data_IF_107892181673
#
_entry.id   IF_107892181673
#
_cell.length_a   1.000
_cell.length_b   1.000
_cell.length_c   1.000
_cell.angle_alpha   90.00
_cell.angle_beta   90.00
_cell.angle_gamma   90.00
#
_symmetry.space_group_name_H-M   'P 1'
#
loop_
_entity.id
_entity.type
_entity.pdbx_description
1 polymer ?
#
# COMPACT_ATOMS: atom_id res chain seq x y z
N UNK A 1 -25.75 16.18 -1.68
CA UNK A 1 -25.19 17.28 -1.04
C UNK A 1 -23.59 16.64 -0.98
N UNK A 2 -22.61 17.03 -1.89
CA UNK A 2 -21.38 16.53 -1.58
C UNK A 2 -20.30 17.93 -0.49
N UNK A 3 -20.00 16.90 0.71
CA UNK A 3 -19.01 17.06 1.37
C UNK A 3 -17.84 17.26 0.88
N UNK A 4 -17.69 18.33 0.69
CA UNK A 4 -16.32 18.86 0.39
C UNK A 4 -15.08 18.56 1.40
N UNK A 5 -14.08 17.31 1.12
CA UNK A 5 -12.90 17.31 1.70
C UNK A 5 -12.31 18.51 2.09
N UNK A 6 -11.95 18.91 3.04
CA UNK A 6 -11.26 19.67 3.50
C UNK A 6 -9.80 19.05 3.36
N UNK A 7 -8.81 20.14 2.13
CA UNK A 7 -7.23 19.79 2.31
C UNK A 7 -6.62 19.62 3.96
N UNK A 8 -6.12 18.49 3.59
CA UNK A 8 -4.59 18.41 5.25
C UNK A 8 -4.09 19.28 5.26
N UNK A 9 -3.69 20.12 6.32
CA UNK A 9 -2.65 21.23 6.13
C UNK A 9 -1.04 20.29 6.29
N UNK A 10 -0.13 20.46 5.35
CA UNK A 10 1.35 19.15 5.53
C UNK A 10 1.69 19.59 6.81
N UNK A 11 1.77 18.47 7.26
CA UNK A 11 2.83 18.53 8.88
C UNK A 11 3.71 18.19 8.22
N UNK A 12 5.57 19.66 8.20
CA UNK A 12 6.57 19.10 7.78
C UNK A 12 7.31 18.58 9.07
N UNK A 13 6.91 17.21 9.28
CA UNK A 13 7.97 16.20 9.74
C UNK A 13 7.51 14.99 10.20
N UNK A 14 7.34 14.40 8.66
CA UNK A 14 7.30 12.64 8.88
C UNK A 14 8.20 12.01 8.48
N UNK A 15 9.09 11.21 9.21
CA UNK A 15 10.06 10.39 9.05
C UNK A 15 9.83 9.94 7.55
N UNK A 16 10.00 10.20 6.33
CA UNK A 16 9.47 9.66 4.94
C UNK A 16 10.20 8.21 5.45
N UNK A 17 10.15 7.07 4.94
CA UNK A 17 10.54 5.68 5.03
C UNK A 17 11.67 5.74 3.89
N UNK A 18 12.37 5.42 3.76
CA UNK A 18 13.44 5.08 2.73
C UNK A 18 12.84 4.40 1.62
N UNK A 19 13.20 5.46 0.38
CA UNK A 19 12.56 5.15 -0.61
C UNK A 19 13.90 4.97 -1.21
N UNK A 20 13.78 3.15 -1.88
CA UNK A 20 14.30 2.89 -2.64
C UNK A 20 14.12 3.36 -4.36
N UNK A 21 15.23 4.12 -5.43
CA UNK A 21 14.97 4.31 -5.97
C UNK A 21 15.16 3.25 -6.66
N UNK A 22 14.42 2.86 -7.86
CA UNK A 22 14.48 1.78 -8.60
C UNK A 22 15.10 2.55 -10.03
N UNK A 23 16.25 2.34 -10.97
CA UNK A 23 16.63 2.88 -11.84
C UNK A 23 15.88 2.37 -13.04
N UNK A 24 15.38 3.77 -13.66
CA UNK A 24 14.96 3.53 -15.35
C UNK A 24 13.32 3.12 -15.78
N UNK A 25 12.54 3.21 -14.76
CA UNK A 25 11.47 2.43 -14.99
C UNK A 25 10.45 4.21 -15.33
N UNK A 26 9.96 4.54 -15.99
CA UNK A 26 8.95 5.23 -17.06
C UNK A 26 7.86 5.07 -16.58
N UNK A 27 7.46 6.17 -15.31
CA UNK A 27 6.00 5.76 -15.09
C UNK A 27 4.99 5.87 -15.59
N UNK A 28 3.91 4.74 -15.55
CA UNK A 28 3.16 4.98 -16.61
C UNK A 28 2.15 5.88 -16.48
N UNK A 29 1.28 6.32 -17.80
CA UNK A 29 0.71 7.50 -17.56
C UNK A 29 -0.71 6.98 -16.34
N UNK A 30 -1.05 5.96 -16.43
CA UNK A 30 -1.34 5.55 -15.19
C UNK A 30 -1.38 5.20 -14.31
N UNK A 31 -0.53 5.49 -13.13
CA UNK A 31 0.16 4.47 -12.06
C UNK A 31 -0.45 4.49 -11.35
N UNK A 32 -0.18 3.47 -10.04
CA UNK A 32 -0.89 2.50 -9.25
C UNK A 32 -0.16 2.76 -7.96
N UNK A 33 -0.62 2.82 -6.95
CA UNK A 33 0.13 1.85 -5.83
C UNK A 33 -0.98 0.86 -5.08
N UNK A 34 0.18 -0.32 -4.49
CA UNK A 34 -0.24 -1.32 -4.05
C UNK A 34 -0.41 -0.96 -2.60
N UNK A 35 -1.07 -1.45 -1.60
CA UNK A 35 -0.90 -1.38 0.21
C UNK A 35 -1.56 -2.40 0.90
N UNK A 36 -0.28 -2.68 1.54
CA UNK A 36 -1.02 -4.22 2.42
C UNK A 36 -0.23 -4.10 3.75
N UNK A 37 -0.88 -4.47 5.03
CA UNK A 37 -0.17 -4.06 6.07
C UNK A 37 -1.07 -5.76 6.90
N UNK A 38 0.04 -6.66 7.17
CA UNK A 38 -0.29 -8.09 7.88
C UNK A 38 0.28 -7.77 9.61
N UNK A 39 0.31 -6.76 9.90
CA UNK A 39 0.40 -6.95 11.38
C UNK A 39 -0.27 -7.04 12.30
N UNK A 40 -1.65 -7.12 12.33
CA UNK A 40 -2.73 -7.21 12.89
C UNK A 40 -3.34 -8.87 12.71
N UNK A 41 -4.43 -8.88 13.27
CA UNK A 41 -5.07 -9.92 13.34
C UNK A 41 -6.28 -9.70 11.79
N UNK A 42 -6.41 -8.77 11.09
CA UNK A 42 -6.92 -8.32 9.64
C UNK A 42 -5.29 -8.04 9.25
N UNK A 43 -5.66 -8.84 7.82
CA UNK A 43 -4.81 -8.47 6.31
C UNK A 43 -5.35 -7.52 5.83
N UNK A 44 -4.83 -5.95 5.55
CA UNK A 44 -5.56 -4.80 4.65
C UNK A 44 -4.94 -4.85 3.48
N UNK A 45 -5.77 -4.80 2.31
CA UNK A 45 -4.94 -4.64 1.11
C UNK A 45 -5.64 -3.40 0.45
N UNK A 46 -5.00 -2.43 0.00
CA UNK A 46 -5.50 -1.50 -0.58
C UNK A 46 -5.07 -1.00 -1.99
N UNK A 47 -5.59 -0.44 -2.95
CA UNK A 47 -5.48 -0.47 -4.36
C UNK A 47 -5.46 0.96 -4.34
N UNK A 48 -4.60 2.05 -4.90
CA UNK A 48 -4.88 3.67 -5.36
C UNK A 48 -4.12 4.21 -6.55
N UNK A 49 -4.74 4.80 -7.16
CA UNK A 49 -4.57 5.92 -8.46
C UNK A 49 -3.02 6.67 -8.18
N UNK A 50 -1.98 6.88 -8.27
CA UNK A 50 -1.56 7.82 -8.36
C UNK A 50 -1.83 9.27 -8.99
N UNK A 51 -1.47 10.15 -7.82
CA UNK A 51 -1.79 11.67 -8.94
C UNK A 51 -1.04 12.50 -8.75
N UNK A 52 -0.27 12.36 -9.42
CA UNK A 52 1.26 13.00 -9.72
C UNK A 52 1.27 14.52 -8.95
N UNK A 53 0.13 15.57 -10.17
CA UNK A 53 -0.36 16.81 -10.20
C UNK A 53 -0.65 17.24 -8.74
N UNK A 54 -1.52 16.37 -8.23
CA UNK A 54 -1.79 16.46 -6.98
C UNK A 54 -1.29 16.10 -6.01
N UNK A 55 -0.21 15.58 -6.19
CA UNK A 55 0.70 14.62 -4.89
C UNK A 55 -0.56 14.09 -3.78
N UNK A 56 -1.05 13.16 -4.49
CA UNK A 56 -2.15 12.75 -3.84
C UNK A 56 -2.10 11.28 -4.35
N UNK A 57 -2.79 10.25 -3.72
CA UNK A 57 -3.08 8.82 -4.03
C UNK A 57 -5.02 8.64 -3.75
N UNK A 58 -5.48 8.31 -4.69
CA UNK A 58 -7.25 8.14 -4.98
C UNK A 58 -7.21 7.25 -4.92
N UNK A 59 -8.32 6.20 -3.58
CA UNK A 59 -8.82 5.43 -3.60
C UNK A 59 -9.26 4.61 -4.21
N UNK A 60 -8.98 3.42 -4.91
CA UNK A 60 -9.63 2.62 -6.23
C UNK A 60 -10.48 1.43 -5.59
N UNK A 61 -9.81 0.60 -4.37
CA UNK A 61 -10.31 -0.79 -4.29
C UNK A 61 -9.45 -0.37 -2.79
N UNK A 62 -10.24 -1.72 -1.79
CA UNK A 62 -9.71 -2.22 -0.42
C UNK A 62 -10.31 -3.48 -0.08
N UNK A 63 -9.88 -4.39 0.23
CA UNK A 63 -10.27 -5.40 0.80
C UNK A 63 -9.19 -5.84 2.32
N UNK A 64 -10.37 -5.97 3.10
CA UNK A 64 -9.98 -6.66 4.63
C UNK A 64 -10.32 -8.78 4.92
N UNK A 65 -9.29 -9.06 5.45
CA UNK A 65 -9.40 -10.75 5.69
C UNK A 65 -8.72 -10.67 6.88
N UNK A 66 -9.82 -11.59 7.62
CA UNK A 66 -9.27 -12.26 8.82
C UNK A 66 -7.77 -13.34 8.97
N UNK A 67 -7.32 -12.76 9.75
CA UNK A 67 -5.84 -13.46 9.02
C UNK A 67 -5.78 -14.94 10.32
N UNK A 68 -6.86 -15.68 9.50
CA UNK A 68 -6.74 -16.73 10.80
C UNK A 68 -5.61 -18.09 9.69
N UNK A 69 -4.81 -17.96 10.79
CA UNK A 69 -4.04 -19.48 10.82
C UNK A 69 -2.87 -19.57 8.90
N UNK A 70 -3.17 -19.09 7.87
CA UNK A 70 -2.74 -19.38 6.67
C UNK A 70 -2.49 -18.16 5.77
N UNK A 71 -1.83 -17.26 6.69
CA UNK A 71 -1.61 -15.99 6.09
C UNK A 71 -0.44 -15.42 4.62
N UNK A 72 0.37 -16.56 4.47
CA UNK A 72 0.62 -16.42 3.50
C UNK A 72 0.65 -16.17 2.00
N UNK A 73 0.04 -17.81 1.74
CA UNK A 73 -0.63 -18.09 0.61
C UNK A 73 -1.48 -16.83 0.77
N UNK A 74 -2.53 -16.54 1.55
CA UNK A 74 -3.56 -15.80 0.95
C UNK A 74 -3.61 -14.36 0.56
N UNK A 75 -2.06 -13.60 0.97
CA UNK A 75 -1.59 -12.27 0.22
C UNK A 75 -1.82 -12.14 -0.79
N UNK A 76 -1.07 -13.11 -1.33
CA UNK A 76 -0.54 -12.85 -2.64
C UNK A 76 -2.00 -12.83 -3.77
N UNK A 77 -2.61 -14.02 -3.20
CA UNK A 77 -4.31 -14.83 -4.47
C UNK A 77 -4.82 -13.71 -3.87
N UNK A 78 -5.12 -12.40 -2.35
CA UNK A 78 -6.00 -11.65 -2.90
C UNK A 78 -5.68 -10.53 -3.42
N UNK A 79 -4.26 -10.25 -3.48
CA UNK A 79 -3.64 -9.04 -4.34
C UNK A 79 -4.33 -9.13 -5.55
N UNK A 80 -3.95 -10.46 -6.20
CA UNK A 80 -4.36 -10.81 -7.60
C UNK A 80 -5.71 -9.98 -7.95
N UNK A 81 -6.32 -11.09 -7.33
CA UNK A 81 -7.88 -10.95 -7.16
C UNK A 81 -8.47 -9.02 -6.88
N UNK A 82 -8.00 -8.87 -6.23
CA UNK A 82 -8.20 -6.89 -6.41
C UNK A 82 -7.60 -6.15 -7.74
N UNK A 83 -6.46 -7.02 -7.91
CA UNK A 83 -6.18 -6.02 -9.05
C UNK A 83 -6.69 -6.37 -10.25
N UNK A 84 -7.56 -7.52 -10.60
CA UNK A 84 -8.12 -8.31 -11.39
C UNK A 84 -9.60 -7.50 -11.61
N UNK A 85 -10.10 -7.36 -10.50
CA UNK A 85 -11.40 -6.96 -9.97
C UNK A 85 -11.48 -5.06 -10.27
N UNK A 86 -10.07 -4.39 -10.28
CA UNK A 86 -10.50 -3.21 -10.75
C UNK A 86 -9.62 -3.09 -12.08
N UNK A 87 -9.43 -4.21 -12.86
CA UNK A 87 -8.94 -3.73 -14.16
C UNK A 87 -7.61 -3.62 -14.53
N UNK A 88 -6.84 -3.78 -13.26
CA UNK A 88 -5.55 -2.96 -13.33
C UNK A 88 -4.50 -4.23 -13.63
N UNK A 89 -3.41 -4.53 -14.29
CA UNK A 89 -2.42 -4.50 -14.48
C UNK A 89 -1.41 -4.43 -13.59
N UNK A 90 -0.73 -5.74 -13.64
CA UNK A 90 0.72 -5.43 -12.54
C UNK A 90 1.60 -4.90 -13.22
N UNK A 91 2.01 -4.21 -14.42
CA UNK A 91 3.23 -3.19 -14.83
C UNK A 91 2.61 -1.88 -14.65
N UNK A 92 1.20 -1.34 -14.04
CA UNK A 92 0.81 -0.34 -13.68
C UNK A 92 1.14 -0.39 -12.17
N UNK A 93 1.78 -0.85 -11.71
CA UNK A 93 1.91 -0.90 -9.99
C UNK A 93 3.30 -0.41 -10.48
N UNK A 94 3.16 1.17 -9.73
CA UNK A 94 4.77 1.90 -9.39
C UNK A 94 5.06 2.11 -7.93
N UNK A 95 4.26 1.51 -7.21
CA UNK A 95 4.78 1.84 -5.91
C UNK A 95 3.80 0.66 -5.31
N UNK A 96 4.50 -0.29 -4.10
CA UNK A 96 4.06 -1.60 -3.52
C UNK A 96 4.90 -0.46 -1.95
N UNK A 97 3.17 -0.72 -1.01
CA UNK A 97 3.67 0.60 0.42
C UNK A 97 3.14 -0.63 1.48
N UNK A 98 3.90 -1.29 2.24
CA UNK A 98 3.77 -2.24 3.73
C UNK A 98 3.75 -1.65 4.58
N UNK A 99 2.98 -1.89 5.46
CA UNK A 99 2.72 -1.77 6.97
C UNK A 99 4.60 -2.41 7.63
N UNK A 100 5.00 -1.49 8.63
CA UNK A 100 6.07 -2.26 9.07
C UNK A 100 5.71 -2.62 10.75
N UNK A 101 4.62 -2.31 10.94
CA UNK A 101 4.84 -2.30 12.64
C UNK A 101 4.39 -1.02 13.17
N UNK A 102 4.24 -1.58 14.63
CA UNK A 102 4.35 -2.56 15.15
C UNK A 102 2.85 -3.41 15.07
N UNK A 103 3.16 -4.92 15.63
CA UNK A 103 2.51 -5.84 15.72
C UNK A 103 3.01 -7.32 15.13
N UNK A 104 2.12 -8.09 14.99
CA UNK A 104 2.51 -9.48 14.77
C UNK A 104 4.05 -9.40 14.23
N UNK A 105 4.97 -10.02 15.49
CA UNK A 105 6.32 -10.22 14.31
C UNK A 105 6.54 -10.96 13.05
N UNK A 106 5.81 -12.53 13.18
CA UNK A 106 5.62 -13.09 11.84
C UNK A 106 4.75 -12.29 10.73
N UNK A 107 4.25 -11.56 11.43
CA UNK A 107 2.87 -10.95 10.08
C UNK A 107 4.12 -9.55 9.51
N UNK A 108 4.72 -8.86 10.16
CA UNK A 108 5.08 -8.24 9.75
C UNK A 108 6.41 -8.62 8.99
N UNK A 109 7.18 -9.29 9.22
CA UNK A 109 8.04 -10.05 8.22
C UNK A 109 7.95 -10.34 7.10
N UNK A 110 6.45 -11.21 6.81
CA UNK A 110 5.69 -11.86 5.46
C UNK A 110 5.55 -10.62 4.54
N UNK A 111 4.71 -9.72 5.45
CA UNK A 111 4.72 -8.37 4.32
C UNK A 111 5.82 -8.06 4.00
N UNK A 112 6.68 -7.69 4.62
CA UNK A 112 7.93 -6.63 4.20
C UNK A 112 8.60 -7.83 2.81
N UNK A 113 8.84 -8.91 3.39
CA UNK A 113 9.15 -9.89 2.41
C UNK A 113 8.76 -10.31 1.31
N UNK A 114 7.52 -10.22 1.22
CA UNK A 114 6.62 -10.19 -0.06
C UNK A 114 6.25 -8.39 -0.61
N UNK A 115 6.04 -7.77 -0.08
CA UNK A 115 6.42 -6.35 -0.54
C UNK A 115 7.76 -6.15 -1.28
N UNK A 116 9.47 -6.45 -0.47
CA UNK A 116 10.29 -6.68 -1.14
C UNK A 116 10.47 -7.24 -2.45
N UNK A 117 9.77 -8.52 -2.48
CA UNK A 117 9.98 -9.36 -3.54
C UNK A 117 9.07 -8.82 -5.08
N UNK A 118 8.09 -8.32 -4.35
CA UNK A 118 6.97 -7.85 -5.96
C UNK A 118 7.74 -6.41 -6.06
N UNK A 119 7.90 -5.33 -5.25
CA UNK A 119 8.54 -4.33 -5.38
C UNK A 119 9.81 -4.71 -6.30
N UNK A 120 10.36 -5.66 -6.42
CA UNK A 120 11.72 -5.89 -7.03
C UNK A 120 11.34 -6.52 -8.71
N UNK A 121 10.29 -7.58 -8.29
CA UNK A 121 9.73 -8.10 -9.61
C UNK A 121 9.23 -7.14 -10.55
N UNK A 122 8.03 -6.40 -10.11
CA UNK A 122 7.43 -5.11 -11.01
C UNK A 122 8.64 -4.26 -11.09
N UNK A 123 9.92 -3.88 -10.49
CA UNK A 123 10.65 -2.56 -11.10
C UNK A 123 9.85 -1.50 -10.18
N UNK A 124 8.85 -1.89 -9.34
CA UNK A 124 7.93 -0.40 -8.47
C UNK A 124 8.88 0.15 -7.17
N UNK A 125 8.66 1.16 -6.85
CA UNK A 125 8.96 1.74 -5.54
C UNK A 125 8.69 0.95 -4.35
N UNK A 126 9.36 0.87 -3.09
CA UNK A 126 8.68 0.34 -2.17
C UNK A 126 8.61 1.43 -1.09
N UNK A 127 7.88 1.51 -0.23
CA UNK A 127 7.63 2.34 1.08
C UNK A 127 6.63 1.81 2.03
N UNK A 128 7.59 1.77 3.32
CA UNK A 128 7.43 1.11 4.31
C UNK A 128 6.73 2.44 5.21
N UNK A 129 5.28 2.11 5.70
CA UNK A 129 4.61 2.77 6.51
C UNK A 129 4.20 1.98 7.90
N UNK A 130 4.44 3.10 9.35
CA UNK A 130 4.06 2.80 10.51
C UNK A 130 2.94 2.24 10.30
N UNK A 131 2.27 1.11 11.07
CA UNK A 131 0.93 0.58 10.96
C UNK A 131 0.21 1.52 12.36
N UNK A 132 1.05 1.89 13.19
CA UNK A 132 0.43 3.20 14.14
C UNK A 132 -0.44 4.51 13.36
N UNK A 133 0.92 4.73 12.59
CA UNK A 133 0.58 6.27 11.93
C UNK A 133 -0.52 5.72 10.75
N UNK A 134 -0.91 4.83 10.10
CA UNK A 134 -2.03 4.92 9.15
C UNK A 134 -3.43 4.41 10.39
N UNK A 135 -3.47 3.73 11.57
CA UNK A 135 -4.37 4.00 12.58
C UNK A 135 -4.61 5.25 13.28
N UNK A 136 -3.62 6.08 13.15
CA UNK A 136 -3.86 7.88 13.73
C UNK A 136 -4.62 8.63 12.57
N UNK A 137 -4.08 8.35 11.63
CA UNK A 137 -4.55 8.83 10.30
C UNK A 137 -6.32 8.68 10.14
N UNK A 138 -6.41 7.14 9.92
CA UNK A 138 -7.85 6.87 9.86
C UNK A 138 -8.73 7.28 11.70
N UNK A 139 -8.41 7.22 12.74
CA UNK A 139 -9.06 8.30 13.77
C UNK A 139 -8.96 9.47 13.46
N UNK A 140 -8.08 10.25 13.19
CA UNK A 140 -8.40 11.66 12.65
C UNK A 140 -9.37 12.11 11.57
N UNK A 141 -9.24 11.35 10.48
CA UNK A 141 -9.84 11.58 9.33
C UNK A 141 -11.78 11.19 9.30
#
# INVERSE_FOLDING_TARGET
MGAARQAVPRSETGHVGTIFESKGSTVPETAYALAFDTANEVISIGLGRLNAAACAVEPVAAVEVAAHRASNTKLLVRVDALLREAGVGRGQLACVCVGRGPGSFTGVRIAMATAKGAAQALGAALVGVSSLDVVAWHAWA
#
